data_IF_468273970103
#
_entry.id   IF_468273970103
#
_cell.length_a   1.000
_cell.length_b   1.000
_cell.length_c   1.000
_cell.angle_alpha   90.00
_cell.angle_beta   90.00
_cell.angle_gamma   90.00
#
_symmetry.space_group_name_H-M   'P 1'
#
loop_
_entity.id
_entity.type
_entity.pdbx_description
1 polymer ?
#
# COMPACT_ATOMS: atom_id res chain seq x y z
N UNK A 1 10.67 4.14 67.27
CA UNK A 1 10.69 3.07 65.81
C UNK A 1 10.28 3.60 64.98
N UNK A 2 11.54 3.97 64.56
CA UNK A 2 12.59 3.97 63.12
C UNK A 2 11.85 3.92 61.79
N UNK A 3 11.79 5.21 61.13
CA UNK A 3 11.01 5.03 59.68
C UNK A 3 12.46 5.27 59.03
N UNK A 4 13.04 4.55 58.62
CA UNK A 4 14.21 4.30 57.51
C UNK A 4 13.98 4.63 56.30
N UNK A 5 14.20 6.31 55.66
CA UNK A 5 14.03 6.64 54.34
C UNK A 5 15.44 7.22 53.64
N UNK A 6 16.00 6.12 53.41
CA UNK A 6 16.90 6.14 52.91
C UNK A 6 17.41 7.32 51.83
N UNK A 7 17.31 8.38 51.83
CA UNK A 7 17.80 9.57 50.42
C UNK A 7 18.92 9.64 49.99
N UNK A 8 20.02 9.16 49.83
CA UNK A 8 21.28 9.67 49.26
C UNK A 8 21.24 10.97 48.48
N UNK A 9 21.55 12.16 49.02
CA UNK A 9 21.85 13.03 48.56
C UNK A 9 23.21 13.85 48.05
N UNK A 10 22.60 13.65 46.59
CA UNK A 10 24.29 13.98 45.88
C UNK A 10 24.53 15.71 46.37
N UNK A 11 26.03 15.53 46.78
CA UNK A 11 26.29 16.61 46.93
C UNK A 11 27.38 17.27 46.11
N UNK A 12 26.56 18.62 45.51
CA UNK A 12 27.26 18.91 44.38
C UNK A 12 28.50 19.70 44.81
N UNK A 13 29.69 19.57 45.04
CA UNK A 13 30.40 20.96 45.48
C UNK A 13 30.98 21.94 44.16
N UNK A 14 30.83 22.97 44.62
CA UNK A 14 30.82 24.33 43.25
C UNK A 14 32.29 24.17 43.29
N UNK A 15 33.15 24.04 41.75
CA UNK A 15 34.54 24.33 42.12
C UNK A 15 34.73 25.60 41.17
N UNK A 16 35.09 26.69 42.52
CA UNK A 16 35.63 27.71 41.96
C UNK A 16 36.97 27.65 41.68
N UNK A 17 36.83 28.50 39.55
CA UNK A 17 38.14 29.04 39.30
C UNK A 17 38.20 29.05 38.05
N UNK A 18 38.56 30.63 38.00
CA UNK A 18 39.01 32.05 37.41
C UNK A 18 38.47 31.55 35.50
N UNK A 19 38.28 33.48 36.24
CA UNK A 19 38.19 34.31 34.56
C UNK A 19 39.54 33.71 33.44
N UNK A 20 39.25 33.54 32.34
CA UNK A 20 39.71 34.01 31.19
C UNK A 20 38.92 33.89 29.88
N UNK A 21 38.41 34.90 29.77
CA UNK A 21 38.04 35.19 28.21
C UNK A 21 38.73 34.73 27.09
N UNK A 22 38.44 33.94 26.08
CA UNK A 22 38.65 33.63 24.92
C UNK A 22 37.92 34.55 24.20
N UNK A 23 38.28 35.01 23.56
CA UNK A 23 38.01 36.11 22.12
C UNK A 23 37.42 34.91 21.24
N UNK A 24 36.38 35.61 20.66
CA UNK A 24 36.02 34.94 18.98
C UNK A 24 36.91 34.17 18.47
N UNK A 25 37.13 33.05 18.41
CA UNK A 25 37.91 32.51 16.94
C UNK A 25 36.97 33.07 15.94
N UNK A 26 37.43 34.07 14.95
CA UNK A 26 36.99 33.41 13.60
C UNK A 26 37.12 32.34 12.97
N UNK A 27 36.12 31.87 12.74
CA UNK A 27 36.17 30.85 11.82
C UNK A 27 36.85 30.98 10.46
N UNK A 28 37.76 31.18 10.60
CA UNK A 28 38.81 30.79 9.34
C UNK A 28 38.44 30.15 8.37
N UNK A 29 37.45 30.51 7.52
CA UNK A 29 37.67 30.05 5.88
C UNK A 29 38.84 29.71 5.25
N UNK A 30 39.09 28.76 5.04
CA UNK A 30 40.33 28.43 4.35
C UNK A 30 39.70 28.52 2.89
N UNK A 31 40.74 29.59 2.13
CA UNK A 31 40.13 30.13 1.00
C UNK A 31 40.06 28.21 0.14
N UNK A 32 39.21 27.89 -0.42
CA UNK A 32 39.35 27.00 -1.33
C UNK A 32 40.40 27.25 -2.44
N UNK A 33 41.39 26.65 -2.66
CA UNK A 33 42.27 26.88 -3.71
C UNK A 33 41.59 27.19 -5.32
N UNK A 34 41.97 27.76 -5.29
CA UNK A 34 41.49 28.61 -7.56
C UNK A 34 41.40 27.23 -8.15
N UNK A 35 42.01 26.01 -7.88
CA UNK A 35 42.16 25.06 -8.77
C UNK A 35 41.31 24.10 -7.95
N UNK A 36 40.74 24.07 -6.95
CA UNK A 36 39.52 22.85 -6.37
C UNK A 36 38.24 23.83 -7.42
N UNK A 37 37.82 25.22 -7.35
CA UNK A 37 36.79 25.71 -7.59
C UNK A 37 37.21 25.89 -9.43
N UNK A 38 38.47 25.85 -10.41
CA UNK A 38 38.19 25.62 -11.51
C UNK A 38 37.43 24.12 -11.85
N UNK A 39 38.23 22.73 -11.19
CA UNK A 39 38.21 21.64 -11.39
C UNK A 39 36.21 21.54 -11.24
N UNK A 40 35.71 22.33 -9.90
CA UNK A 40 34.36 21.98 -9.21
C UNK A 40 33.46 22.30 -10.95
N UNK A 41 33.98 23.79 -11.25
CA UNK A 41 32.78 24.02 -12.28
C UNK A 41 33.03 23.37 -13.87
N UNK A 42 34.39 22.81 -13.86
CA UNK A 42 34.87 21.69 -15.37
C UNK A 42 33.36 20.66 -14.85
N UNK A 43 33.58 19.70 -13.56
CA UNK A 43 32.74 18.76 -13.07
C UNK A 43 31.02 19.25 -13.41
N UNK A 44 30.91 20.24 -13.05
CA UNK A 44 29.60 20.88 -13.61
C UNK A 44 28.89 21.05 -14.56
N UNK A 45 29.84 21.97 -15.27
CA UNK A 45 29.79 22.05 -16.78
C UNK A 45 29.62 20.72 -17.71
N UNK A 46 30.69 19.31 -17.27
CA UNK A 46 30.38 18.06 -18.01
C UNK A 46 29.03 17.92 -17.56
N UNK A 47 28.59 17.66 -16.23
CA UNK A 47 27.38 16.86 -15.99
C UNK A 47 26.41 17.82 -16.19
N UNK A 48 26.19 19.13 -16.71
CA UNK A 48 25.12 19.79 -17.52
C UNK A 48 24.81 19.56 -18.71
N UNK A 49 26.34 19.28 -19.76
CA UNK A 49 26.07 19.19 -21.00
C UNK A 49 25.75 17.38 -21.02
N UNK A 50 26.12 16.72 -20.41
CA UNK A 50 25.36 15.05 -20.06
C UNK A 50 24.01 15.41 -20.06
N UNK A 51 23.48 16.00 -19.17
CA UNK A 51 22.30 16.17 -18.72
C UNK A 51 21.53 16.31 -20.48
N UNK A 52 21.69 17.79 -20.79
CA UNK A 52 21.26 18.13 -22.18
C UNK A 52 21.49 17.19 -23.48
N UNK A 53 22.68 16.54 -23.21
CA UNK A 53 22.71 15.10 -24.30
C UNK A 53 21.61 14.05 -24.23
N UNK A 54 21.45 13.69 -22.67
CA UNK A 54 20.38 12.94 -21.83
C UNK A 54 18.74 13.38 -22.95
N UNK A 55 18.73 14.45 -22.79
CA UNK A 55 17.47 14.98 -23.22
C UNK A 55 17.26 15.50 -24.44
N UNK A 56 17.85 15.80 -25.14
CA UNK A 56 18.26 15.97 -26.07
C UNK A 56 18.21 14.31 -27.25
N UNK A 57 18.81 13.44 -27.06
CA UNK A 57 18.78 12.33 -27.25
C UNK A 57 17.15 11.22 -26.77
N UNK A 58 16.92 11.53 -25.61
CA UNK A 58 15.28 11.25 -25.04
C UNK A 58 14.16 11.23 -26.14
N UNK A 59 14.39 13.22 -26.50
CA UNK A 59 13.22 13.99 -27.48
C UNK A 59 13.28 13.34 -28.82
N UNK A 60 14.61 12.98 -29.32
CA UNK A 60 15.14 12.49 -30.52
C UNK A 60 14.70 11.12 -30.48
N UNK A 61 14.76 10.25 -29.30
CA UNK A 61 13.99 8.60 -29.69
C UNK A 61 12.46 8.58 -29.77
N UNK A 62 11.82 9.90 -28.56
CA UNK A 62 10.33 9.79 -28.64
C UNK A 62 9.82 10.51 -30.07
N UNK A 63 10.48 11.30 -31.10
CA UNK A 63 10.23 11.71 -32.18
C UNK A 63 10.59 10.51 -33.67
N UNK A 64 11.31 9.36 -33.46
CA UNK A 64 11.52 8.61 -34.40
C UNK A 64 9.95 8.24 -34.57
N UNK A 65 10.18 7.80 -36.05
CA UNK A 65 8.68 7.15 -36.78
C UNK A 65 8.49 5.78 -35.90
N UNK A 66 7.32 6.02 -36.12
CA UNK A 66 6.79 4.60 -35.51
C UNK A 66 6.95 3.49 -36.69
N UNK A 67 7.14 2.53 -36.30
CA UNK A 67 7.58 1.32 -37.75
C UNK A 67 6.15 0.97 -38.37
N UNK A 68 6.19 1.59 -39.58
CA UNK A 68 5.41 1.51 -40.37
C UNK A 68 5.12 -0.31 -40.75
N UNK A 69 4.07 -1.17 -40.00
CA UNK A 69 3.48 -2.30 -40.25
C UNK A 69 3.15 -2.29 -41.60
N UNK A 70 3.25 -2.81 -42.76
CA UNK A 70 3.24 -3.12 -44.01
C UNK A 70 0.97 -2.87 -44.35
N UNK A 71 0.78 -2.46 -44.86
CA UNK A 71 -0.72 -2.60 -45.10
C UNK A 71 -0.21 -3.79 -46.58
N UNK A 72 -1.11 -4.26 -45.84
CA UNK A 72 -1.59 -5.76 -46.85
C UNK A 72 -3.21 -5.09 -47.69
N UNK A 73 -3.04 -4.76 -49.02
CA UNK A 73 -4.33 -4.22 -49.85
C UNK A 73 -5.72 -3.99 -49.37
N UNK A 74 -6.12 -3.15 -48.95
CA UNK A 74 -7.56 -3.39 -49.45
C UNK A 74 -8.25 -1.86 -49.52
N UNK A 75 -8.67 -1.74 -50.46
CA UNK A 75 -9.53 -0.24 -50.82
C UNK A 75 -10.65 0.58 -50.31
N UNK A 76 -10.34 1.34 -49.89
CA UNK A 76 -11.69 2.53 -49.01
C UNK A 76 -11.38 3.16 -48.62
N UNK A 77 -11.73 4.58 -49.63
CA UNK A 77 -11.76 6.09 -49.64
C UNK A 77 -12.19 6.81 -47.90
N UNK A 78 -11.00 7.02 -47.72
CA UNK A 78 -11.49 7.96 -46.24
C UNK A 78 -10.74 9.51 -46.31
N UNK A 79 -11.13 10.51 -46.13
CA UNK A 79 -9.92 11.86 -46.32
C UNK A 79 -8.94 12.00 -45.35
N UNK A 80 -8.11 12.91 -45.56
CA UNK A 80 -7.34 13.32 -44.39
C UNK A 80 -7.65 14.06 -43.60
N UNK A 81 -8.17 14.13 -41.91
CA UNK A 81 -8.11 15.52 -41.40
C UNK A 81 -7.61 14.80 -40.02
N UNK A 82 -6.08 15.66 -39.45
CA UNK A 82 -5.96 15.58 -37.96
C UNK A 82 -4.76 14.90 -37.46
N UNK A 83 -3.63 15.65 -37.03
CA UNK A 83 -2.74 14.24 -36.79
C UNK A 83 -2.46 14.54 -35.18
N UNK A 84 -3.88 14.16 -34.56
CA UNK A 84 -3.73 13.75 -33.44
C UNK A 84 -4.97 12.64 -32.36
N UNK A 85 -4.79 11.39 -33.69
CA UNK A 85 -5.90 10.74 -33.34
C UNK A 85 -5.13 9.11 -33.86
N UNK A 86 -3.87 9.10 -34.13
CA UNK A 86 -3.05 7.85 -33.97
C UNK A 86 -2.74 7.24 -32.85
N UNK A 87 -2.04 8.55 -31.66
CA UNK A 87 -1.59 7.92 -30.85
C UNK A 87 -3.00 7.41 -29.75
N UNK A 88 -3.61 7.97 -29.96
CA UNK A 88 -5.44 7.46 -29.00
C UNK A 88 -5.28 6.19 -29.65
N UNK A 89 -5.78 5.83 -30.91
CA UNK A 89 -5.94 4.62 -31.36
C UNK A 89 -4.98 3.41 -31.17
N UNK A 90 -3.83 3.65 -30.75
CA UNK A 90 -2.43 2.71 -30.57
C UNK A 90 -2.59 2.46 -28.95
N UNK A 91 -3.52 3.36 -28.47
CA UNK A 91 -3.15 3.00 -26.63
C UNK A 91 -4.79 2.51 -26.79
N UNK A 92 -5.74 2.40 -27.18
CA UNK A 92 -7.40 1.82 -27.36
C UNK A 92 -7.14 0.42 -27.79
N UNK A 93 -6.37 0.28 -28.71
CA UNK A 93 -5.82 -0.91 -29.41
C UNK A 93 -5.34 -1.51 -28.04
N UNK A 94 -4.19 -1.30 -27.58
CA UNK A 94 -3.50 -1.82 -26.66
C UNK A 94 -4.32 -1.96 -25.51
N UNK A 95 -5.35 -1.35 -24.87
CA UNK A 95 -6.30 -1.38 -23.72
C UNK A 95 -7.01 -2.77 -24.11
N UNK A 96 -7.25 -2.69 -25.60
CA UNK A 96 -8.46 -3.84 -25.93
C UNK A 96 -7.90 -4.85 -25.95
N UNK A 97 -6.61 -5.09 -26.28
CA UNK A 97 -5.75 -6.24 -26.39
C UNK A 97 -5.76 -6.94 -24.94
N UNK A 98 -5.02 -5.83 -24.27
CA UNK A 98 -5.05 -5.69 -22.56
C UNK A 98 -6.25 -6.36 -21.61
N UNK A 99 -7.61 -5.76 -22.29
CA UNK A 99 -8.65 -6.38 -22.08
C UNK A 99 -8.92 -8.04 -22.21
N UNK A 100 -9.01 -7.96 -23.43
CA UNK A 100 -8.93 -9.43 -24.32
C UNK A 100 -8.42 -10.20 -23.44
N UNK A 101 -7.01 -10.58 -23.19
CA UNK A 101 -6.18 -11.29 -22.36
C UNK A 101 -6.16 -11.05 -20.85
N UNK A 102 -6.74 -10.53 -20.41
CA UNK A 102 -6.85 -10.14 -18.93
C UNK A 102 -8.35 -11.10 -18.43
N UNK A 103 -9.58 -10.79 -19.33
CA UNK A 103 -10.66 -11.62 -18.96
C UNK A 103 -10.90 -12.62 -20.07
N UNK A 104 -11.48 -13.14 -19.19
CA UNK A 104 -12.09 -14.66 -19.93
C UNK A 104 -13.65 -14.19 -20.29
N UNK A 105 -13.33 -15.09 -21.52
CA UNK A 105 -14.71 -14.79 -22.81
C UNK A 105 -16.26 -15.73 -22.14
N UNK A 106 -16.52 -16.28 -20.98
CA UNK A 106 -17.24 -16.97 -20.38
C UNK A 106 -17.55 -16.20 -19.56
N UNK A 107 -16.91 -15.22 -18.87
CA UNK A 107 -17.32 -14.14 -17.97
C UNK A 107 -18.11 -13.03 -18.37
N UNK A 108 -17.42 -12.74 -19.56
CA UNK A 108 -18.20 -11.02 -20.19
C UNK A 108 -19.62 -11.40 -20.58
N UNK A 109 -19.77 -12.92 -20.69
CA UNK A 109 -21.34 -13.38 -21.78
C UNK A 109 -22.54 -13.65 -20.77
N UNK A 110 -22.24 -12.96 -19.03
CA UNK A 110 -22.96 -14.08 -18.00
C UNK A 110 -23.49 -12.34 -17.07
N UNK A 111 -22.50 -11.33 -17.34
CA UNK A 111 -23.38 -10.48 -16.57
C UNK A 111 -23.71 -9.55 -17.43
N UNK A 112 -24.86 -8.82 -17.72
CA UNK A 112 -24.91 -7.41 -18.61
C UNK A 112 -24.67 -6.62 -18.23
N UNK A 113 -23.34 -6.30 -18.91
CA UNK A 113 -22.70 -4.91 -19.01
C UNK A 113 -21.80 -4.45 -17.87
N UNK A 114 -21.68 -5.64 -16.95
CA UNK A 114 -20.20 -5.41 -16.17
C UNK A 114 -19.04 -5.63 -16.91
N UNK A 115 -18.57 -4.71 -16.62
CA UNK A 115 -16.81 -4.85 -17.22
C UNK A 115 -15.88 -5.91 -16.25
N UNK A 116 -14.96 -6.33 -16.67
CA UNK A 116 -14.14 -7.54 -16.71
C UNK A 116 -13.31 -7.28 -15.40
N UNK A 117 -13.68 -7.52 -14.23
CA UNK A 117 -13.30 -7.63 -13.21
C UNK A 117 -11.88 -8.83 -13.20
N UNK A 118 -10.85 -8.20 -12.53
CA UNK A 118 -9.00 -8.91 -11.75
C UNK A 118 -8.77 -8.66 -10.50
N UNK A 119 -7.88 -9.02 -9.96
CA UNK A 119 -7.53 -9.12 -8.81
C UNK A 119 -5.49 -9.42 -9.33
N UNK A 120 -4.80 -8.59 -8.59
CA UNK A 120 -3.46 -8.83 -8.02
C UNK A 120 -3.13 -10.77 -8.14
N UNK A 121 -1.96 -10.61 -8.75
CA UNK A 121 -1.37 -12.07 -8.41
C UNK A 121 -1.60 -12.41 -7.28
N UNK A 122 -1.75 -13.81 -6.56
CA UNK A 122 -1.59 -14.47 -5.04
C UNK A 122 -3.35 -13.61 -4.23
N UNK A 123 -4.35 -12.72 -5.15
CA UNK A 123 -5.39 -12.39 -4.77
C UNK A 123 -6.53 -13.42 -5.31
N UNK A 124 -7.47 -13.94 -4.65
CA UNK A 124 -8.59 -14.37 -5.22
C UNK A 124 -9.82 -13.43 -5.01
N UNK A 125 -10.23 -13.61 -6.50
CA UNK A 125 -11.54 -12.71 -6.57
C UNK A 125 -12.83 -13.34 -6.22
N UNK A 126 -13.68 -12.45 -5.46
CA UNK A 126 -14.99 -12.96 -5.10
C UNK A 126 -16.27 -11.78 -5.31
N UNK A 127 -16.87 -11.96 -5.82
CA UNK A 127 -18.05 -10.67 -6.32
C UNK A 127 -16.84 -9.66 -7.52
N UNK A 128 -16.94 -8.53 -5.94
CA UNK A 128 -16.25 -7.12 -6.62
C UNK A 128 -15.20 -6.92 -5.73
N UNK A 129 -14.43 -7.75 -5.51
CA UNK A 129 -13.62 -7.92 -3.85
C UNK A 129 -12.24 -8.93 -4.48
N UNK A 130 -11.37 -8.13 -4.17
CA UNK A 130 -9.98 -9.00 -3.76
C UNK A 130 -9.77 -9.53 -2.57
N UNK A 131 -9.57 -10.98 -2.25
CA UNK A 131 -8.92 -11.57 -0.83
C UNK A 131 -7.86 -11.70 -0.83
N UNK A 132 -6.80 -11.85 -0.08
CA UNK A 132 -5.57 -11.88 0.11
C UNK A 132 -5.35 -12.59 1.49
N UNK A 133 -5.18 -14.24 1.46
CA UNK A 133 -5.14 -14.98 3.15
C UNK A 133 -3.20 -14.97 3.10
N UNK A 134 -3.10 -14.40 4.23
CA UNK A 134 -1.34 -14.08 4.79
C UNK A 134 -0.53 -15.68 4.73
N UNK A 135 0.44 -15.58 4.91
CA UNK A 135 1.63 -17.15 5.36
C UNK A 135 1.82 -16.58 6.57
N UNK A 136 2.45 -15.44 6.71
CA UNK A 136 3.10 -15.43 8.11
C UNK A 136 1.69 -15.10 9.10
N UNK A 137 2.23 -15.45 10.01
CA UNK A 137 1.32 -15.14 11.92
C UNK A 137 1.68 -13.23 12.09
N UNK A 138 1.16 -12.59 12.70
CA UNK A 138 1.20 -11.41 13.48
C UNK A 138 0.37 -11.21 14.15
N UNK A 139 0.46 -10.11 15.50
CA UNK A 139 -0.38 -9.30 15.70
C UNK A 139 -1.21 -8.56 15.23
N UNK A 140 -2.44 -8.40 16.01
CA UNK A 140 -3.40 -7.93 14.83
C UNK A 140 -3.38 -6.59 14.20
N UNK A 141 -2.68 -5.86 15.26
CA UNK A 141 -1.77 -4.39 14.60
C UNK A 141 -0.91 -4.46 13.41
N UNK A 142 -0.15 -5.61 13.67
CA UNK A 142 1.16 -5.39 12.45
C UNK A 142 0.09 -6.14 11.74
N UNK A 143 -0.96 -6.46 11.46
CA UNK A 143 -1.37 -6.98 10.35
C UNK A 143 -2.10 -6.30 9.13
N UNK A 144 -2.94 -5.49 10.18
CA UNK A 144 -3.81 -4.24 9.68
C UNK A 144 -2.63 -3.21 8.74
N UNK A 145 -1.33 -2.88 9.57
CA UNK A 145 -0.17 -2.35 8.92
C UNK A 145 -0.08 -2.91 7.92
N UNK A 146 0.00 -4.21 7.56
CA UNK A 146 0.52 -5.12 6.28
C UNK A 146 -0.38 -5.10 5.32
N UNK A 147 -1.70 -5.00 5.82
CA UNK A 147 -2.81 -4.82 4.51
C UNK A 147 -2.49 -3.38 4.08
N UNK A 148 -2.70 -2.55 4.87
CA UNK A 148 -2.05 -0.88 4.21
C UNK A 148 -1.19 -1.02 3.55
N UNK A 149 0.10 -1.30 3.42
CA UNK A 149 0.94 -1.38 2.83
C UNK A 149 0.96 -2.20 1.42
N UNK A 150 0.07 -2.93 1.19
CA UNK A 150 -0.30 -3.50 -0.15
C UNK A 150 -1.50 -2.73 -0.80
N UNK A 151 -1.93 -1.47 0.20
CA UNK A 151 -3.03 -0.69 -0.76
C UNK A 151 -4.41 -1.43 -0.65
N UNK A 152 -4.88 -1.88 0.54
CA UNK A 152 -5.33 -3.05 1.10
C UNK A 152 -5.78 -2.65 2.47
N UNK A 153 -7.10 -3.06 3.23
CA UNK A 153 -7.39 -2.97 4.60
C UNK A 153 -7.77 -4.53 4.94
N UNK A 154 -7.97 -4.27 5.89
CA UNK A 154 -8.32 -5.90 6.83
C UNK A 154 -10.09 -6.21 6.68
N UNK A 155 -9.98 -7.39 6.45
CA UNK A 155 -11.75 -7.86 5.97
C UNK A 155 -12.35 -7.51 6.71
N UNK A 156 -13.60 -6.91 5.99
CA UNK A 156 -14.38 -6.45 6.46
C UNK A 156 -15.81 -7.57 6.15
N UNK A 157 -16.48 -7.83 7.28
CA UNK A 157 -17.37 -9.05 6.45
C UNK A 157 -19.30 -8.14 6.44
N UNK A 158 -19.70 -7.99 5.22
CA UNK A 158 -20.65 -7.20 4.89
C UNK A 158 -22.39 -8.15 5.11
N UNK A 159 -21.85 -9.65 4.61
CA UNK A 159 -23.26 -10.44 4.75
C UNK A 159 -23.00 -11.99 4.80
N UNK A 160 -23.50 -12.56 4.92
CA UNK A 160 -23.60 -14.44 5.17
C UNK A 160 -22.78 -14.99 4.42
N UNK A 161 -23.40 -14.66 3.19
CA UNK A 161 -22.37 -15.07 1.74
C UNK A 161 -21.59 -15.17 1.89
N UNK A 162 -21.05 -14.04 1.80
CA UNK A 162 -19.51 -13.58 2.04
C UNK A 162 -18.91 -14.65 2.69
N UNK A 163 -19.12 -14.26 4.21
CA UNK A 163 -18.63 -15.08 5.59
C UNK A 163 -18.48 -16.61 5.07
N UNK A 164 -19.55 -17.29 4.55
CA UNK A 164 -19.33 -18.75 4.42
C UNK A 164 -18.65 -19.00 3.06
N UNK A 165 -18.31 -17.82 2.11
CA UNK A 165 -17.12 -18.09 1.47
C UNK A 165 -15.71 -17.91 2.02
N UNK A 166 -15.24 -16.86 2.54
CA UNK A 166 -14.02 -16.37 3.04
C UNK A 166 -13.88 -17.45 4.25
N UNK A 167 -15.08 -17.94 5.13
CA UNK A 167 -14.78 -19.38 5.98
C UNK A 167 -14.03 -20.74 5.21
N UNK A 168 -14.51 -20.88 4.07
CA UNK A 168 -13.83 -21.62 3.10
C UNK A 168 -12.24 -21.52 2.90
N UNK A 169 -11.88 -20.39 2.49
CA UNK A 169 -10.43 -19.87 2.83
C UNK A 169 -9.69 -20.20 3.82
N UNK A 170 -10.40 -20.15 4.74
CA UNK A 170 -9.86 -20.53 6.01
C UNK A 170 -8.99 -22.14 6.46
N UNK A 171 -7.80 -22.22 6.21
CA UNK A 171 -7.19 -23.58 6.54
C UNK A 171 -7.95 -24.49 7.83
N UNK A 172 -7.86 -25.64 7.96
CA UNK A 172 -8.92 -26.23 8.62
C UNK A 172 -7.80 -26.42 10.46
N UNK A 173 -8.81 -26.20 10.92
CA UNK A 173 -8.00 -25.86 12.76
C UNK A 173 -7.18 -24.81 12.38
N UNK A 174 -7.48 -23.85 12.34
CA UNK A 174 -6.46 -22.27 11.81
C UNK A 174 -8.11 -21.32 11.95
N UNK A 175 -7.85 -20.21 13.09
CA UNK A 175 -8.31 -18.91 12.90
C UNK A 175 -7.62 -17.94 11.96
N UNK A 176 -8.22 -16.88 11.47
CA UNK A 176 -7.56 -15.62 10.84
C UNK A 176 -7.86 -13.99 11.19
N UNK A 177 -7.40 -13.63 11.73
CA UNK A 177 -7.30 -11.74 12.10
C UNK A 177 -8.16 -11.29 10.79
N UNK A 178 -9.13 -10.79 11.05
CA UNK A 178 -10.36 -9.70 9.89
C UNK A 178 -10.25 -8.53 10.81
N UNK A 179 -11.22 -7.39 10.50
CA UNK A 179 -11.05 -5.98 10.49
C UNK A 179 -11.53 -5.61 11.76
N UNK A 180 -11.90 -6.54 12.84
CA UNK A 180 -12.74 -6.93 13.98
C UNK A 180 -12.20 -6.02 15.15
N UNK A 181 -12.45 -5.01 15.65
CA UNK A 181 -11.71 -4.66 17.28
C UNK A 181 -12.95 -4.26 18.08
N UNK A 182 -12.66 -4.27 19.69
CA UNK A 182 -13.33 -3.90 20.48
C UNK A 182 -12.96 -2.54 21.19
N UNK A 183 -13.89 -1.86 21.07
CA UNK A 183 -13.87 -0.60 21.42
C UNK A 183 -14.10 0.02 22.72
N UNK A 184 -13.25 -0.56 23.97
CA UNK A 184 -13.78 -0.27 25.30
C UNK A 184 -14.22 1.00 25.83
N UNK A 185 -13.86 1.95 25.17
CA UNK A 185 -14.52 3.83 25.30
C UNK A 185 -16.19 3.20 25.13
N UNK A 186 -16.26 2.98 24.13
CA UNK A 186 -18.12 2.81 23.86
C UNK A 186 -18.47 1.39 24.10
N UNK A 187 -17.99 0.29 24.25
CA UNK A 187 -18.32 -1.24 24.75
C UNK A 187 -18.81 -1.72 23.82
N UNK A 188 -18.17 -1.28 22.56
CA UNK A 188 -19.01 -1.96 21.24
C UNK A 188 -17.99 -2.53 20.49
N UNK A 189 -18.19 -3.26 19.04
CA UNK A 189 -17.51 -4.38 18.41
C UNK A 189 -17.09 -3.04 17.21
N UNK A 190 -16.77 -2.97 16.60
CA UNK A 190 -16.23 -2.08 15.76
C UNK A 190 -15.02 -2.43 14.55
N UNK A 191 -15.52 -2.51 12.93
CA UNK A 191 -15.52 -3.02 11.92
C UNK A 191 -14.07 -1.31 11.42
N UNK A 192 -12.90 -1.85 11.05
CA UNK A 192 -12.06 -1.64 10.91
C UNK A 192 -11.76 0.13 9.94
N UNK A 193 -13.11 0.00 8.79
CA UNK A 193 -13.45 0.43 8.42
C UNK A 193 -14.48 1.71 8.79
N UNK A 194 -14.97 1.73 9.55
CA UNK A 194 -15.88 2.26 10.79
C UNK A 194 -17.19 1.81 10.52
N UNK A 195 -17.71 0.93 9.38
CA UNK A 195 -18.65 0.47 8.99
C UNK A 195 -19.65 -0.33 10.61
N UNK A 196 -20.95 -0.26 10.80
CA UNK A 196 -21.50 -1.26 11.99
C UNK A 196 -20.99 -2.27 12.24
N UNK A 197 -21.31 -2.82 12.78
CA UNK A 197 -21.20 -4.92 12.67
C UNK A 197 -22.63 -4.48 13.16
N UNK A 198 -23.42 -6.18 12.68
CA UNK A 198 -24.42 -6.63 12.57
C UNK A 198 -24.35 -7.84 13.30
N UNK A 199 -25.12 -7.64 14.21
CA UNK A 199 -24.81 -8.65 15.70
C UNK A 199 -25.01 -9.97 14.80
N UNK A 200 -26.19 -10.38 13.45
CA UNK A 200 -26.41 -11.37 13.11
C UNK A 200 -25.50 -12.22 12.31
N UNK A 201 -24.07 -11.50 12.17
CA UNK A 201 -22.97 -11.92 11.57
C UNK A 201 -21.96 -12.32 12.89
N UNK A 202 -22.17 -11.89 13.91
CA UNK A 202 -21.55 -11.94 14.73
C UNK A 202 -21.94 -12.36 16.56
N UNK A 203 -22.48 -13.80 16.13
CA UNK A 203 -23.61 -14.12 17.39
C UNK A 203 -22.30 -14.38 18.39
N UNK A 204 -22.85 -14.29 19.93
CA UNK A 204 -22.31 -14.45 21.30
C UNK A 204 -20.64 -13.60 21.23
N UNK A 205 -21.11 -12.54 20.14
CA UNK A 205 -19.31 -11.74 20.71
C UNK A 205 -19.79 -10.57 21.72
N UNK A 206 -20.68 -10.97 22.42
CA UNK A 206 -21.23 -9.60 23.34
C UNK A 206 -20.54 -9.54 24.71
N UNK A 207 -19.59 -10.08 24.76
CA UNK A 207 -18.45 -10.27 26.24
C UNK A 207 -17.35 -10.29 25.78
N UNK A 208 -16.90 -9.05 25.18
CA UNK A 208 -15.44 -9.37 25.53
C UNK A 208 -14.57 -7.97 25.93
N UNK A 209 -13.38 -8.89 26.24
CA UNK A 209 -12.96 -8.12 27.47
C UNK A 209 -11.89 -6.49 26.73
N UNK A 210 -11.33 -6.31 27.65
CA UNK A 210 -10.56 -4.99 26.63
C UNK A 210 -9.24 -5.67 25.86
N UNK A 211 -9.04 -4.68 24.76
CA UNK A 211 -8.01 -5.58 24.20
C UNK A 211 -8.32 -6.60 23.31
N UNK A 212 -9.54 -7.10 23.10
CA UNK A 212 -9.76 -7.88 22.15
C UNK A 212 -10.11 -7.98 20.76
N UNK A 213 -9.51 -8.62 19.64
CA UNK A 213 -9.92 -8.20 18.15
C UNK A 213 -10.56 -10.06 17.59
N UNK A 214 -11.46 -9.28 16.19
CA UNK A 214 -12.04 -10.51 15.84
C UNK A 214 -11.14 -11.36 15.21
N UNK A 215 -11.36 -12.74 15.43
CA UNK A 215 -10.81 -13.45 14.16
C UNK A 215 -11.96 -14.44 13.67
N UNK A 216 -11.58 -15.20 12.34
CA UNK A 216 -12.78 -15.75 11.98
C UNK A 216 -12.13 -17.57 11.67
N UNK A 217 -13.00 -17.73 12.35
CA UNK A 217 -12.96 -19.13 12.50
C UNK A 217 -13.54 -19.99 11.45
N UNK A 218 -13.19 -21.34 11.41
CA UNK A 218 -14.24 -22.02 10.07
C UNK A 218 -15.39 -21.90 10.31
N UNK A 219 -16.21 -21.73 11.18
CA UNK A 219 -17.15 -21.35 11.66
C UNK A 219 -18.26 -20.65 12.31
N UNK A 220 -17.55 -19.85 12.87
CA UNK A 220 -17.86 -18.47 13.65
C UNK A 220 -16.57 -17.31 13.62
N UNK A 221 -17.13 -16.34 13.94
CA UNK A 221 -16.26 -15.15 14.61
C UNK A 221 -15.88 -14.86 15.92
N UNK A 222 -15.16 -15.20 16.09
CA UNK A 222 -14.62 -15.17 18.01
C UNK A 222 -13.80 -13.96 18.35
N UNK A 223 -13.40 -13.63 19.42
CA UNK A 223 -12.97 -13.00 20.14
C UNK A 223 -11.04 -13.20 20.61
N UNK A 224 -10.26 -12.87 20.29
CA UNK A 224 -8.94 -13.58 20.55
C UNK A 224 -8.20 -11.82 21.33
N UNK A 225 -7.41 -12.23 21.81
CA UNK A 225 -6.48 -11.01 22.36
C UNK A 225 -5.71 -10.48 21.74
N UNK A 226 -5.69 -8.85 20.73
CA UNK A 226 -5.01 -8.35 19.82
C UNK A 226 -3.20 -8.57 19.71
N UNK A 227 -3.02 -8.58 20.61
CA UNK A 227 -1.45 -9.59 20.86
C UNK A 227 -1.33 -10.74 20.46
N UNK A 228 -2.14 -11.72 20.44
CA UNK A 228 -1.98 -12.88 19.68
C UNK A 228 -0.86 -13.21 18.05
N UNK A 229 -1.01 -13.85 17.89
CA UNK A 229 0.05 -14.07 16.46
C UNK A 229 -0.83 -14.91 15.61
N UNK A 230 -1.46 -14.77 14.71
CA UNK A 230 -2.58 -15.39 13.64
C UNK A 230 -1.95 -14.91 12.30
N UNK A 231 -2.30 -16.15 11.69
CA UNK A 231 -2.95 -15.55 9.78
C UNK A 231 -3.94 -14.17 9.59
N UNK A 232 -4.27 -13.53 9.21
CA UNK A 232 -4.64 -12.48 8.17
C UNK A 232 -5.39 -12.60 7.17
N UNK A 233 -6.49 -12.15 7.30
CA UNK A 233 -7.01 -11.66 5.52
C UNK A 233 -7.18 -10.09 5.40
N UNK A 234 -6.42 -9.93 4.15
CA UNK A 234 -6.98 -8.47 3.56
C UNK A 234 -7.94 -8.71 2.29
N UNK A 235 -8.61 -7.32 2.37
CA UNK A 235 -9.37 -6.95 1.27
C UNK A 235 -9.07 -5.41 0.67
N UNK A 236 -9.76 -5.67 -0.69
CA UNK A 236 -9.65 -4.25 -1.96
C UNK A 236 -10.88 -4.56 -2.92
N UNK A 237 -11.07 -3.47 -3.34
CA UNK A 237 -12.09 -3.41 -4.67
C UNK A 237 -11.32 -3.89 -5.71
N UNK A 238 -11.94 -5.00 -6.79
CA UNK A 238 -11.08 -5.42 -7.89
C UNK A 238 -11.29 -4.50 -8.99
N UNK A 239 -10.46 -4.92 -9.65
CA UNK A 239 -10.03 -3.41 -10.97
C UNK A 239 -11.04 -4.03 -11.85
N UNK A 240 -11.44 -2.93 -12.53
CA UNK A 240 -12.45 -2.91 -13.49
C UNK A 240 -11.91 -2.55 -14.54
N UNK A 241 -12.09 -3.55 -15.91
CA UNK A 241 -11.50 -2.87 -17.07
C UNK A 241 -12.59 -2.77 -18.20
#
# INVERSE_FOLDING_TARGET
MEDDEGYTVLNLRPKRGNSASPSPAGRQESPMSARCYKIALGVLGAFCIIQMLVIALGAWVCQGPCPKGNPAESDGVIQRTGGGRECNASLEDLFFRLKQSLCDPAQISSAGGSGCKFCPREWVLHRDKCYWLSNEIKTWSKSRDDCSKKGSQMLVIQDREQMDYLQSLVPAGQSVWIGLTFNSSQRKWTWADGAPVREELVPGLSQAEANSCGQLGKTKIESEICSSELKWLCQKAAFLV
#
